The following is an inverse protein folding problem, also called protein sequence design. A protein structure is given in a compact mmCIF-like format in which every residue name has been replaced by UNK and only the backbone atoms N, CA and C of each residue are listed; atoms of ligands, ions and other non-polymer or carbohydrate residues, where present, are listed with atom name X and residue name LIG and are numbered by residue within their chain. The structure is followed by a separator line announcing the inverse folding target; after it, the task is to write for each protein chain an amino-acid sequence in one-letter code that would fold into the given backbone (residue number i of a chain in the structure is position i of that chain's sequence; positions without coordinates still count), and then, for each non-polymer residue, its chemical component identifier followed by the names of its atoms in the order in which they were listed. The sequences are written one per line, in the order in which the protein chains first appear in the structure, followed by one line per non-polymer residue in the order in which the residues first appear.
data_IF_204763607241
#
_entry.id   IF_204763607241
#
_cell.length_a   1.000
_cell.length_b   1.000
_cell.length_c   1.000
_cell.angle_alpha   90.00
_cell.angle_beta   90.00
_cell.angle_gamma   90.00
#
_symmetry.space_group_name_H-M   'P 1'
#
loop_
_entity.id
_entity.type
_entity.pdbx_description
1 polymer ?
#
# COMPACT_ATOMS: atom_id res chain seq x y z
N UNK A 1 6.35 -0.81 -7.17
CA UNK A 1 7.27 -1.40 -7.24
C UNK A 1 8.08 -0.90 -8.87
N UNK A 2 9.48 -0.48 -8.35
CA UNK A 2 9.94 -0.26 -9.12
C UNK A 2 10.58 -1.53 -9.93
N UNK A 3 10.99 -2.43 -9.67
CA UNK A 3 11.24 -3.28 -10.26
C UNK A 3 12.73 -3.66 -10.77
N UNK A 4 13.31 -2.07 -10.22
CA UNK A 4 14.90 -2.22 -10.78
C UNK A 4 15.76 -2.03 -9.43
N UNK A 5 15.35 -2.26 -8.39
CA UNK A 5 16.20 -2.17 -7.25
C UNK A 5 16.34 -3.79 -6.50
N UNK A 6 17.37 -3.62 -5.80
CA UNK A 6 17.41 -4.90 -4.97
C UNK A 6 16.38 -5.45 -4.26
N UNK A 7 15.45 -4.70 -3.65
CA UNK A 7 14.39 -5.49 -3.11
C UNK A 7 13.61 -6.36 -3.93
N UNK A 8 12.69 -5.54 -4.94
CA UNK A 8 12.23 -5.88 -6.33
C UNK A 8 12.71 -7.06 -6.75
N UNK A 9 14.08 -7.45 -7.13
CA UNK A 9 14.71 -8.43 -7.81
C UNK A 9 14.62 -9.23 -6.85
N UNK A 10 14.47 -9.54 -5.64
CA UNK A 10 15.02 -10.42 -4.77
C UNK A 10 14.24 -11.67 -4.61
N UNK A 11 13.26 -11.61 -4.63
CA UNK A 11 11.64 -12.59 -4.67
C UNK A 11 11.75 -12.39 -3.18
N UNK A 12 12.35 -12.10 -2.16
CA UNK A 12 12.25 -12.01 -1.09
C UNK A 12 10.98 -10.97 0.19
N UNK A 13 11.27 -10.22 -0.66
CA UNK A 13 10.16 -9.04 -0.07
C UNK A 13 9.50 -7.79 -1.22
N UNK A 14 8.35 -7.49 -0.25
CA UNK A 14 7.65 -6.09 -1.44
C UNK A 14 8.05 -5.27 -1.15
N UNK A 15 9.04 -4.80 -0.55
CA UNK A 15 9.40 -3.60 0.19
C UNK A 15 10.08 -2.72 -0.85
N UNK A 16 9.90 -1.96 -2.24
CA UNK A 16 10.59 -1.35 -2.63
C UNK A 16 11.35 -0.26 -1.99
N UNK A 17 12.31 -0.30 -2.62
CA UNK A 17 12.93 0.89 -2.14
C UNK A 17 12.97 2.54 -2.77
N UNK A 18 12.58 2.72 -4.13
CA UNK A 18 12.47 3.62 -4.62
C UNK A 18 11.81 4.84 -4.13
N UNK A 19 10.36 4.44 -3.53
CA UNK A 19 9.85 5.66 -2.56
C UNK A 19 10.56 6.11 -0.81
N UNK A 20 10.74 4.35 -0.74
CA UNK A 20 11.10 4.28 1.01
C UNK A 20 11.42 5.60 1.55
N UNK A 21 12.50 6.38 1.22
CA UNK A 21 13.56 7.41 1.42
C UNK A 21 12.44 8.42 1.34
N UNK A 22 11.41 8.88 1.07
CA UNK A 22 10.77 10.02 0.95
C UNK A 22 9.32 10.09 1.36
N UNK A 23 8.98 8.65 1.86
CA UNK A 23 7.89 8.21 1.63
C UNK A 23 7.27 8.46 3.29
N UNK A 24 8.44 8.58 3.90
CA UNK A 24 8.03 8.85 5.83
C UNK A 24 8.23 10.27 6.03
N UNK A 25 8.99 10.51 4.80
CA UNK A 25 9.04 12.45 5.13
C UNK A 25 8.06 13.12 4.42
N UNK A 26 6.89 12.31 4.04
CA UNK A 26 6.13 13.08 3.46
C UNK A 26 5.96 13.44 2.01
N UNK A 27 7.05 13.07 1.20
CA UNK A 27 7.57 13.83 0.11
C UNK A 27 7.34 12.98 -1.40
N UNK A 28 7.54 13.66 -2.19
CA UNK A 28 7.68 12.94 -3.59
C UNK A 28 9.15 12.07 -4.20
N UNK A 29 8.84 11.36 -4.58
CA UNK A 29 10.69 10.91 -4.94
C UNK A 29 11.94 12.23 -5.17
N UNK A 30 11.12 13.13 -5.99
CA UNK A 30 11.46 14.28 -6.35
C UNK A 30 12.10 15.24 -4.98
N UNK A 31 11.52 14.80 -3.76
CA UNK A 31 11.82 15.94 -2.32
C UNK A 31 10.73 17.40 -1.99
N UNK A 32 9.69 17.10 -3.36
CA UNK A 32 8.96 17.99 -2.84
C UNK A 32 7.52 17.37 -2.83
N UNK A 33 6.31 18.63 -2.53
CA UNK A 33 5.26 18.15 -2.55
C UNK A 33 4.13 18.73 -3.82
N UNK A 34 2.78 17.93 -3.76
CA UNK A 34 1.47 18.43 -5.04
C UNK A 34 0.82 18.87 -4.34
N UNK A 35 0.71 19.39 -2.62
CA UNK A 35 -0.36 20.14 -2.41
C UNK A 35 -0.18 21.02 -1.25
N UNK A 36 -0.58 22.41 -1.84
CA UNK A 36 -0.53 23.29 -0.95
C UNK A 36 -1.93 23.88 -0.18
N UNK A 37 -2.05 24.51 0.60
CA UNK A 37 -3.31 25.12 1.15
C UNK A 37 -3.07 26.41 1.84
N UNK A 38 -3.71 27.31 1.72
CA UNK A 38 -3.32 28.67 2.01
C UNK A 38 -1.78 29.17 1.43
N UNK A 39 -1.57 29.02 0.35
CA UNK A 39 0.26 29.32 0.40
C UNK A 39 1.74 27.94 1.11
N UNK A 40 0.91 27.59 1.70
CA UNK A 40 1.31 26.66 2.75
C UNK A 40 1.68 25.24 1.85
N UNK A 41 2.57 24.50 1.89
CA UNK A 41 3.01 23.00 1.52
C UNK A 41 2.57 22.27 2.38
N UNK A 42 1.13 21.03 2.20
CA UNK A 42 0.37 20.07 2.65
C UNK A 42 1.35 18.77 2.22
N UNK A 43 1.56 18.21 2.98
CA UNK A 43 2.59 17.44 3.27
C UNK A 43 1.69 15.90 2.49
N UNK A 44 2.53 15.02 1.35
CA UNK A 44 2.07 13.39 1.37
C UNK A 44 1.76 12.67 2.45
N UNK A 45 0.66 11.63 2.39
CA UNK A 45 0.36 10.90 3.57
C UNK A 45 0.98 9.76 2.66
N UNK A 46 2.02 8.46 3.05
CA UNK A 46 2.18 7.17 2.73
C UNK A 46 2.42 7.10 1.14
N UNK A 47 2.96 8.51 1.06
CA UNK A 47 2.83 8.14 -1.01
C UNK A 47 1.44 8.22 -1.73
N UNK A 48 0.41 8.22 -0.76
CA UNK A 48 -0.47 7.79 -2.07
C UNK A 48 -1.80 9.29 -1.62
N UNK A 49 -1.88 9.88 0.00
CA UNK A 49 -2.76 11.29 0.01
C UNK A 49 -4.50 10.97 -0.50
N UNK A 50 -5.02 9.77 -0.01
CA UNK A 50 -6.31 9.45 -0.96
C UNK A 50 -7.51 9.96 -0.33
N UNK A 51 -7.20 11.06 0.43
CA UNK A 51 -8.23 12.45 1.25
C UNK A 51 -8.28 13.56 0.66
N UNK A 52 -8.37 13.22 -1.11
CA UNK A 52 -8.66 14.12 -1.56
C UNK A 52 -9.34 14.13 -2.83
N UNK A 53 -9.47 14.57 -3.97
CA UNK A 53 -10.61 14.88 -4.91
C UNK A 53 -9.62 14.32 -6.17
N UNK A 54 -8.51 14.64 -5.73
CA UNK A 54 -7.05 14.46 -6.91
C UNK A 54 -5.85 14.36 -5.98
N UNK A 55 -4.82 13.17 -6.31
CA UNK A 55 -3.88 13.04 -5.80
C UNK A 55 -2.65 12.74 -6.91
N UNK A 56 -1.60 12.71 -7.14
CA UNK A 56 -0.55 12.66 -7.77
C UNK A 56 0.50 11.93 -7.46
N UNK A 57 0.60 10.73 -7.91
CA UNK A 57 1.59 9.36 -7.61
C UNK A 57 2.37 9.45 -8.33
N UNK A 58 3.97 8.87 -8.05
CA UNK A 58 4.80 8.12 -9.16
C UNK A 58 3.95 6.55 -9.61
N UNK A 59 4.56 6.39 -10.61
CA UNK A 59 3.61 5.72 -11.82
C UNK A 59 3.91 4.08 -11.06
N UNK A 60 5.28 4.10 -10.46
CA UNK A 60 5.34 2.75 -9.84
C UNK A 60 4.82 2.69 -8.52
N UNK A 61 4.17 3.58 -8.08
CA UNK A 61 3.30 3.87 -7.23
C UNK A 61 1.95 3.00 -7.25
N UNK A 62 1.11 2.90 -8.71
CA UNK A 62 0.15 2.76 -8.96
C UNK A 62 -0.15 1.45 -9.50
N UNK A 63 -1.34 0.76 -9.26
CA UNK A 63 -1.36 -0.71 -10.09
C UNK A 63 -2.55 -0.57 -10.68
N UNK A 64 -2.92 -0.73 -12.16
CA UNK A 64 -4.05 -0.45 -13.42
C UNK A 64 -5.16 -1.74 -12.71
N UNK A 65 -5.91 -1.73 -12.61
CA UNK A 65 -7.12 -2.57 -12.50
C UNK A 65 -8.11 -2.64 -13.01
N UNK A 66 -8.88 -3.87 -13.68
CA UNK A 66 -10.10 -3.82 -14.64
C UNK A 66 -11.12 -2.77 -14.67
N UNK A 67 -11.66 -1.99 -15.33
CA UNK A 67 -12.36 -0.62 -15.63
C UNK A 67 -14.01 -1.11 -15.15
N UNK A 68 -14.09 -2.39 -14.85
CA UNK A 68 -15.55 -2.30 -14.65
C UNK A 68 -15.23 -2.72 -12.72
N UNK A 69 -14.45 -3.06 -12.29
CA UNK A 69 -14.67 -3.01 -11.04
C UNK A 69 -14.73 -2.39 -9.87
N UNK A 70 -15.83 -2.66 -9.00
CA UNK A 70 -16.94 -1.69 -8.37
C UNK A 70 -15.86 -1.05 -7.63
N UNK A 71 -15.48 0.40 -7.76
CA UNK A 71 -14.26 0.74 -6.96
C UNK A 71 -14.68 1.15 -5.28
N UNK A 72 -16.14 0.85 -5.12
CA UNK A 72 -16.35 1.35 -3.77
C UNK A 72 -16.15 -0.18 -2.72
N UNK A 73 -15.93 -0.82 -3.40
CA UNK A 73 -15.53 -2.28 -2.43
C UNK A 73 -13.76 -2.67 -2.78
N UNK A 74 -13.27 -2.84 -4.04
CA UNK A 74 -11.92 -3.24 -4.50
C UNK A 74 -11.07 -1.86 -3.70
N UNK A 75 -11.64 -0.48 -3.06
CA UNK A 75 -10.53 -0.15 -2.47
C UNK A 75 -9.92 -0.57 -1.16
N UNK A 76 -10.87 -1.66 -0.42
CA UNK A 76 -10.26 -2.19 0.29
C UNK A 76 -8.97 -2.80 0.04
N UNK A 77 -8.61 -3.19 -1.55
CA UNK A 77 -7.64 -3.99 -1.43
C UNK A 77 -5.78 -2.98 -1.64
N UNK A 78 -6.38 -2.24 -1.80
CA UNK A 78 -4.92 -1.06 -1.62
C UNK A 78 -4.67 -0.90 -0.11
N UNK A 79 -5.36 -1.68 0.94
CA UNK A 79 -4.50 -1.98 2.42
C UNK A 79 -5.05 -2.81 2.98
N UNK A 80 -5.81 -2.55 3.89
CA UNK A 80 -6.35 -3.43 4.98
C UNK A 80 -6.78 -5.28 4.76
N UNK A 81 -7.15 -5.66 3.43
CA UNK A 81 -7.97 -6.42 3.02
C UNK A 81 -6.43 -7.80 2.54
N UNK A 82 -5.78 -6.71 1.41
CA UNK A 82 -4.76 -7.72 0.94
C UNK A 82 -3.32 -7.96 2.27
N UNK A 83 -3.37 -6.90 2.98
CA UNK A 83 -2.45 -7.03 4.30
C UNK A 83 -2.76 -8.18 5.17
N UNK A 84 -4.04 -8.14 5.45
CA UNK A 84 -4.59 -10.08 6.27
C UNK A 84 -4.41 -11.00 5.24
N UNK A 85 -4.91 -10.88 4.20
CA UNK A 85 -5.09 -12.35 3.39
C UNK A 85 -3.43 -12.49 3.28
N UNK A 86 -3.06 -11.31 2.60
CA UNK A 86 -1.38 -11.58 2.63
C UNK A 86 -0.26 -12.20 4.00
N UNK A 87 -0.98 -11.86 5.23
CA UNK A 87 -0.15 -12.33 6.41
C UNK A 87 -0.47 -13.79 6.84
N UNK A 88 -1.56 -14.63 6.12
CA UNK A 88 -2.00 -15.81 6.31
C UNK A 88 -1.33 -16.59 4.86
N UNK A 89 -1.34 -16.12 3.79
CA UNK A 89 -1.01 -17.04 2.95
C UNK A 89 0.39 -16.56 2.65
N UNK A 90 0.98 -15.49 2.46
CA UNK A 90 2.21 -15.52 2.56
C UNK A 90 3.41 -15.79 2.78
N UNK A 91 2.91 -14.61 4.61
CA UNK A 91 3.80 -14.56 5.35
C UNK A 91 4.11 -15.85 6.42
N UNK A 92 3.03 -16.17 7.29
CA UNK A 92 2.80 -17.02 7.98
C UNK A 92 2.61 -18.92 7.17
N UNK A 93 1.90 -18.62 5.69
CA UNK A 93 1.75 -19.71 5.19
C UNK A 93 1.24 -20.81 5.64
N UNK A 94 -0.13 -20.30 6.48
CA UNK A 94 -1.02 -21.28 6.72
C UNK A 94 -1.40 -22.55 6.02
N UNK A 95 -1.34 -23.76 6.80
CA UNK A 95 -1.65 -25.05 5.43
C UNK A 95 -3.07 -25.24 6.31
N UNK A 96 -3.69 -26.59 5.32
CA UNK A 96 -5.25 -26.88 5.64
C UNK A 96 -5.17 -27.57 7.02
N UNK A 97 -6.31 -27.34 7.63
CA UNK A 97 -6.32 -28.45 9.15
C UNK A 97 -5.34 -27.26 10.31
N UNK A 98 -4.44 -26.30 10.13
CA UNK A 98 -4.07 -25.47 11.03
C UNK A 98 -5.28 -25.22 12.10
N UNK A 99 -4.90 -24.97 13.38
CA UNK A 99 -5.35 -24.29 14.48
C UNK A 99 -4.93 -22.59 14.65
N UNK A 100 -5.17 -21.78 14.04
CA UNK A 100 -4.94 -20.00 13.99
C UNK A 100 -5.49 -19.22 14.66
N UNK A 101 -4.76 -18.67 16.23
CA UNK A 101 -4.94 -17.28 16.76
C UNK A 101 -4.87 -16.15 15.85
N UNK A 102 -5.71 -15.80 15.83
CA UNK A 102 -6.29 -14.09 15.11
C UNK A 102 -6.19 -12.97 16.77
N UNK A 103 -5.55 -12.20 16.89
CA UNK A 103 -5.64 -11.14 18.10
C UNK A 103 -5.86 -9.73 17.35
N UNK A 104 -6.96 -9.49 17.73
CA UNK A 104 -7.96 -8.48 17.07
C UNK A 104 -8.20 -8.54 16.30
N UNK A 105 -9.87 -8.03 15.85
CA UNK A 105 -11.39 -8.07 15.05
C UNK A 105 -11.34 -6.85 14.41
N UNK A 106 -10.27 -6.24 14.08
CA UNK A 106 -10.71 -5.03 13.00
C UNK A 106 -10.79 -5.71 11.53
N UNK A 107 -10.70 -4.40 10.45
CA UNK A 107 -10.82 -4.87 9.17
C UNK A 107 -9.64 -6.02 8.52
N UNK A 108 -8.76 -5.76 9.24
CA UNK A 108 -7.59 -6.03 8.83
C UNK A 108 -7.05 -7.98 9.09
N UNK A 109 -7.72 -7.48 10.33
CA UNK A 109 -7.98 -9.08 11.11
C UNK A 109 -9.24 -9.81 10.37
N UNK A 110 -10.27 -9.64 10.58
CA UNK A 110 -11.52 -10.16 9.81
C UNK A 110 -11.03 -10.68 8.28
N UNK A 111 -9.74 -9.92 7.69
CA UNK A 111 -9.08 -10.12 6.24
C UNK A 111 -8.19 -11.34 6.71
N UNK A 112 -7.75 -11.91 7.28
CA UNK A 112 -6.89 -12.66 8.14
C UNK A 112 -7.99 -13.97 8.18
N UNK A 113 -9.38 -13.78 8.56
CA UNK A 113 -10.10 -15.25 8.29
C UNK A 113 -10.67 -15.70 7.30
#
# INVERSE_FOLDING_TARGET
ECRECKFCKSGKTNLCQAVRATQGKGLMPDGTSRFSYNGQPVYHYMGCSTFSEYTVLPEISLAKIPKDAPLEKVCLLGCGVTTGIGAVLNTAKVEEGASVAIFGLGGIGLAAI
#
